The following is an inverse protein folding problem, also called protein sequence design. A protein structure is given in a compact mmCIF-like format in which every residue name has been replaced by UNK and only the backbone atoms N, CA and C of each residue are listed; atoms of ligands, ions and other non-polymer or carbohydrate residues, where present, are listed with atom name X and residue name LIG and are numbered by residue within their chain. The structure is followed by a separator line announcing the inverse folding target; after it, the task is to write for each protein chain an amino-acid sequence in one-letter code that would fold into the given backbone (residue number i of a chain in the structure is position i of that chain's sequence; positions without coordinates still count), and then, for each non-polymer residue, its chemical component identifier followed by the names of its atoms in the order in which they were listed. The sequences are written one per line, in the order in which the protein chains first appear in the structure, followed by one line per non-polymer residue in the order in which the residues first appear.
data_IF_933687159780
#
_entry.id   IF_933687159780
#
_cell.length_a   1.000
_cell.length_b   1.000
_cell.length_c   1.000
_cell.angle_alpha   90.00
_cell.angle_beta   90.00
_cell.angle_gamma   90.00
#
_symmetry.space_group_name_H-M   'P 1'
#
loop_
_entity.id
_entity.type
_entity.pdbx_description
1 polymer ?
#
# COMPACT_ATOMS: atom_id res chain seq x y z
N UNK A 1 -7.05 -7.75 20.86
CA UNK A 1 -8.13 -8.08 20.80
C UNK A 1 -8.56 -7.71 18.93
N UNK A 2 -8.57 -8.53 18.12
CA UNK A 2 -8.69 -8.98 16.83
C UNK A 2 -10.40 -8.53 16.43
N UNK A 3 -10.29 -7.80 15.48
CA UNK A 3 -11.21 -6.42 15.53
C UNK A 3 -12.30 -7.48 14.81
N UNK A 4 -14.17 -7.08 15.55
CA UNK A 4 -15.30 -7.48 15.09
C UNK A 4 -15.43 -7.81 13.65
N UNK A 5 -15.36 -6.82 13.22
CA UNK A 5 -15.52 -6.29 11.76
C UNK A 5 -14.51 -7.47 10.89
N UNK A 6 -13.93 -8.35 11.13
CA UNK A 6 -13.22 -9.23 10.05
C UNK A 6 -13.84 -10.43 10.30
N UNK A 7 -14.57 -10.96 10.54
CA UNK A 7 -15.91 -12.46 10.95
C UNK A 7 -16.16 -12.88 9.65
N UNK A 8 -16.66 -12.16 9.00
CA UNK A 8 -17.46 -12.75 7.44
C UNK A 8 -16.50 -11.89 6.64
N UNK A 9 -15.11 -12.36 6.65
CA UNK A 9 -14.51 -12.03 5.26
C UNK A 9 -13.78 -13.36 4.99
N UNK A 10 -13.89 -13.78 3.52
CA UNK A 10 -13.58 -14.81 2.66
C UNK A 10 -12.24 -15.58 3.34
N UNK A 11 -12.33 -16.81 3.65
CA UNK A 11 -11.04 -17.42 4.07
C UNK A 11 -9.94 -17.14 3.32
N UNK A 12 -9.94 -16.75 1.69
CA UNK A 12 -9.07 -16.53 0.91
C UNK A 12 -8.04 -15.69 1.11
N UNK A 13 -9.28 -14.34 1.17
CA UNK A 13 -9.14 -13.01 1.68
C UNK A 13 -8.36 -12.67 2.97
N UNK A 14 -8.63 -13.49 4.18
CA UNK A 14 -8.00 -13.76 4.91
C UNK A 14 -6.10 -13.85 5.35
N UNK A 15 -6.18 -15.12 4.34
CA UNK A 15 -4.84 -15.75 4.12
C UNK A 15 -3.99 -14.62 3.41
N UNK A 16 -4.60 -13.94 2.12
CA UNK A 16 -3.48 -12.79 1.52
C UNK A 16 -3.29 -11.47 2.27
N UNK A 17 -4.38 -11.18 3.03
CA UNK A 17 -4.22 -10.04 3.98
C UNK A 17 -2.72 -10.55 5.42
N UNK A 18 -2.65 -12.01 6.04
CA UNK A 18 -1.83 -12.19 6.48
C UNK A 18 -0.53 -12.47 5.95
N UNK A 19 -0.46 -12.32 4.45
CA UNK A 19 0.63 -12.42 3.74
C UNK A 19 1.39 -11.18 3.59
N UNK A 20 0.63 -10.18 3.52
CA UNK A 20 0.87 -8.51 3.46
C UNK A 20 1.09 -8.05 4.60
N UNK A 21 2.72 -8.34 5.25
CA UNK A 21 3.40 -8.72 6.53
C UNK A 21 3.45 -6.87 7.15
N UNK A 22 3.88 -5.67 5.81
CA UNK A 22 3.53 -4.23 5.93
C UNK A 22 2.29 -3.69 6.43
N UNK A 23 2.89 -2.24 6.62
CA UNK A 23 1.88 -1.28 6.33
C UNK A 23 1.61 -1.18 4.63
N UNK A 24 0.38 -0.64 4.07
CA UNK A 24 -0.21 -0.22 2.89
C UNK A 24 -0.08 0.99 3.13
N UNK A 25 1.26 1.50 2.84
CA UNK A 25 1.67 3.23 2.98
C UNK A 25 3.08 2.92 1.73
N UNK A 26 2.46 3.73 0.95
CA UNK A 26 3.60 4.14 0.16
C UNK A 26 3.48 5.51 -0.18
N UNK A 27 4.72 6.03 -0.14
CA UNK A 27 5.05 7.91 -0.52
C UNK A 27 5.27 7.64 -2.26
N UNK A 28 4.52 8.12 -2.99
CA UNK A 28 4.57 7.73 -4.50
C UNK A 28 5.65 8.95 -4.51
N UNK A 29 5.45 10.17 -4.34
CA UNK A 29 6.40 11.11 -4.65
C UNK A 29 7.15 12.11 -3.09
N UNK A 30 8.29 12.31 -3.62
CA UNK A 30 8.84 13.77 -2.26
C UNK A 30 9.50 14.79 -3.27
N UNK A 31 9.24 15.91 -2.84
CA UNK A 31 9.71 17.04 -2.99
C UNK A 31 10.56 17.93 -2.25
N UNK A 32 11.73 18.04 -2.70
CA UNK A 32 12.21 19.29 -1.20
C UNK A 32 13.47 20.03 -2.03
N UNK A 33 14.04 20.83 -1.90
CA UNK A 33 14.89 22.16 -2.19
C UNK A 33 16.37 21.19 -1.87
N UNK A 34 17.03 20.88 -3.09
CA UNK A 34 18.29 20.71 -3.18
C UNK A 34 19.51 21.10 -1.99
N UNK A 35 19.83 20.77 -1.63
CA UNK A 35 20.93 21.36 -0.22
C UNK A 35 21.90 22.30 -0.63
N UNK A 36 22.98 21.42 -2.28
CA UNK A 36 23.82 22.01 -2.72
C UNK A 36 23.25 23.11 -3.86
N UNK A 37 22.77 22.67 -4.82
CA UNK A 37 22.37 23.74 -6.00
C UNK A 37 21.16 24.91 -5.76
N UNK A 38 20.22 24.39 -4.39
CA UNK A 38 18.87 25.21 -4.34
C UNK A 38 18.10 24.96 -5.06
N UNK A 39 18.15 24.59 -5.87
CA UNK A 39 17.23 24.14 -6.71
C UNK A 39 16.02 23.07 -5.88
N UNK A 40 14.28 23.51 -6.60
CA UNK A 40 13.06 22.57 -5.88
C UNK A 40 13.52 21.13 -7.03
N UNK A 41 13.45 20.14 -6.77
CA UNK A 41 13.75 18.90 -6.90
C UNK A 41 12.34 18.01 -6.46
N UNK A 42 12.06 17.31 -7.28
CA UNK A 42 11.03 16.37 -7.51
C UNK A 42 11.37 14.86 -7.52
N UNK A 43 10.95 13.41 -7.01
CA UNK A 43 11.34 12.87 -7.12
C UNK A 43 9.72 11.73 -7.31
N UNK A 44 9.51 10.73 -8.28
CA UNK A 44 8.63 9.82 -8.05
C UNK A 44 8.99 8.60 -8.07
N UNK A 45 8.77 7.34 -7.48
CA UNK A 45 8.42 6.33 -7.91
C UNK A 45 7.30 5.18 -7.98
N UNK A 46 7.67 4.00 -8.77
CA UNK A 46 6.44 3.24 -9.45
C UNK A 46 6.05 2.55 -7.90
N UNK A 47 4.69 2.13 -7.25
CA UNK A 47 4.07 1.63 -6.83
C UNK A 47 5.02 -0.01 -6.58
N UNK A 48 5.39 -0.24 -5.23
CA UNK A 48 6.08 -2.04 -5.07
C UNK A 48 5.09 -2.94 -5.83
N UNK A 49 4.94 -4.48 -6.11
CA UNK A 49 4.66 -5.13 -6.79
C UNK A 49 3.31 -5.96 -5.74
N UNK A 50 3.38 -5.75 -4.50
CA UNK A 50 3.21 -6.58 -3.28
C UNK A 50 1.34 -5.82 -3.67
N UNK A 51 2.38 -4.74 -3.31
CA UNK A 51 1.23 -3.06 -3.19
C UNK A 51 0.30 -3.26 -4.39
N UNK A 52 0.42 -3.44 -5.66
CA UNK A 52 -0.20 -3.53 -6.95
C UNK A 52 -1.41 -4.88 -6.58
N UNK A 53 -0.42 -5.88 -6.30
CA UNK A 53 -1.26 -7.32 -5.46
C UNK A 53 -2.57 -7.00 -4.62
N UNK A 54 -2.33 -6.24 -3.60
CA UNK A 54 -3.70 -5.93 -2.39
C UNK A 54 -4.79 -5.20 -3.32
N UNK A 55 -3.90 -3.89 -4.17
CA UNK A 55 -5.10 -2.93 -4.82
C UNK A 55 -5.88 -4.18 -5.63
N UNK A 56 -5.64 -5.00 -6.48
CA UNK A 56 -6.10 -5.76 -7.55
C UNK A 56 -7.23 -6.80 -6.85
N UNK A 57 -7.00 -7.68 -5.58
CA UNK A 57 -7.65 -8.17 -4.77
C UNK A 57 -8.72 -7.72 -4.20
N UNK A 58 -8.23 -6.51 -3.34
CA UNK A 58 -9.37 -5.55 -2.74
C UNK A 58 -10.57 -5.08 -3.76
N UNK A 59 -9.71 -4.24 -5.12
CA UNK A 59 -10.88 -4.42 -6.15
C UNK A 59 -11.87 -5.17 -6.70
N UNK A 60 -11.69 -6.61 -6.51
CA UNK A 60 -12.26 -8.08 -6.87
C UNK A 60 -13.46 -8.03 -5.91
N UNK A 61 -13.31 -8.03 -4.66
CA UNK A 61 -14.10 -8.07 -3.89
C UNK A 61 -14.93 -7.15 -3.09
N UNK A 62 -15.85 -6.15 -4.62
CA UNK A 62 -16.72 -5.20 -4.43
C UNK A 62 -17.49 -5.53 -3.55
N UNK A 63 -17.67 -5.09 -2.39
CA UNK A 63 -18.81 -4.92 -1.88
C UNK A 63 -20.33 -4.35 -2.45
#
# INVERSE_FOLDING_TARGET
KQNKFIRDIDPKFKELLDVFKRQALHAKSIGFIHPTTKKEVYFECEKPKDFENLLKIIKKLKF
#
